data_IF_700063254694
#
_entry.id   IF_700063254694
#
_cell.length_a   1.000
_cell.length_b   1.000
_cell.length_c   1.000
_cell.angle_alpha   90.00
_cell.angle_beta   90.00
_cell.angle_gamma   90.00
#
_symmetry.space_group_name_H-M   'P 1'
#
loop_
_entity.id
_entity.type
_entity.pdbx_description
1 polymer ?
#
# COMPACT_ATOMS: atom_id res chain seq x y z
N UNK A 1 -55.13 -15.82 18.53
CA UNK A 1 -53.73 -16.29 18.56
C UNK A 1 -52.92 -14.75 18.26
N UNK A 2 -52.23 -14.15 18.90
CA UNK A 2 -51.11 -12.77 18.51
C UNK A 2 -50.20 -13.43 17.44
N UNK A 3 -49.91 -12.03 16.31
CA UNK A 3 -49.03 -11.35 16.80
C UNK A 3 -48.68 -10.34 15.73
N UNK A 4 -48.67 -8.76 16.37
CA UNK A 4 -49.34 -7.64 15.19
C UNK A 4 -47.65 -6.94 15.10
N UNK A 5 -47.83 -6.35 13.72
CA UNK A 5 -46.79 -5.76 13.49
C UNK A 5 -45.41 -5.72 13.75
N UNK A 6 -44.72 -5.55 12.55
CA UNK A 6 -43.17 -4.66 12.55
C UNK A 6 -42.85 -4.64 11.40
N UNK A 7 -43.36 -3.95 10.34
CA UNK A 7 -41.94 -3.02 9.24
C UNK A 7 -41.41 -1.70 10.02
N UNK A 8 -40.19 -1.75 10.43
CA UNK A 8 -39.36 -1.18 10.72
C UNK A 8 -37.72 -1.09 9.35
N UNK A 9 -37.75 -0.08 9.17
CA UNK A 9 -37.50 1.35 8.89
C UNK A 9 -36.17 1.70 9.72
N UNK A 10 -35.00 1.49 8.54
CA UNK A 10 -33.44 1.41 9.01
C UNK A 10 -32.67 1.30 7.87
N UNK A 11 -33.03 2.25 6.72
CA UNK A 11 -32.88 3.39 5.84
C UNK A 11 -31.82 4.70 6.29
N UNK A 12 -30.98 4.89 5.59
CA UNK A 12 -30.16 6.31 5.04
C UNK A 12 -29.10 6.18 6.02
N UNK A 13 -27.73 5.48 6.07
CA UNK A 13 -26.69 6.07 6.10
C UNK A 13 -25.95 5.78 4.70
N UNK A 14 -26.36 6.63 3.71
CA UNK A 14 -26.05 7.09 2.33
C UNK A 14 -26.06 8.64 2.48
N UNK A 15 -25.32 9.39 2.77
CA UNK A 15 -25.28 10.73 2.67
C UNK A 15 -24.85 11.12 4.11
N UNK A 16 -23.55 12.06 4.27
CA UNK A 16 -23.15 12.88 4.51
C UNK A 16 -21.87 13.14 5.53
N UNK A 17 -20.69 13.36 4.89
CA UNK A 17 -19.51 13.75 5.35
C UNK A 17 -18.95 14.45 3.71
N UNK A 18 -19.22 15.95 3.45
CA UNK A 18 -18.85 16.58 3.00
C UNK A 18 -18.53 17.56 3.58
N UNK A 19 -16.92 17.87 4.30
CA UNK A 19 -16.50 18.50 5.10
C UNK A 19 -14.85 19.19 3.41
N UNK A 20 -15.60 20.18 3.13
CA UNK A 20 -14.63 21.45 2.64
C UNK A 20 -14.04 21.85 3.69
N UNK A 21 -12.67 21.94 3.31
CA UNK A 21 -11.35 22.73 3.60
C UNK A 21 -11.31 23.45 2.41
N UNK A 22 -12.09 24.48 1.59
CA UNK A 22 -11.25 25.55 1.37
C UNK A 22 -10.56 26.37 1.79
N UNK A 23 -9.39 26.61 1.33
CA UNK A 23 -8.35 27.48 1.45
C UNK A 23 -7.85 28.37 2.60
N UNK A 24 -6.78 28.51 2.69
CA UNK A 24 -5.86 30.21 2.68
C UNK A 24 -4.56 29.57 3.07
N UNK A 25 -3.29 30.38 2.26
CA UNK A 25 -3.64 31.68 1.68
C UNK A 25 -2.36 31.41 0.91
N UNK A 26 -2.29 32.52 -0.53
CA UNK A 26 -1.42 32.81 -1.08
C UNK A 26 0.05 33.55 -0.33
N UNK A 27 1.39 32.93 -0.78
CA UNK A 27 2.53 33.76 -0.78
C UNK A 27 3.30 33.06 -1.73
N UNK A 28 3.63 33.04 -2.80
CA UNK A 28 4.44 34.57 -3.61
C UNK A 28 5.52 34.42 -4.50
N UNK A 29 4.90 34.03 -5.55
CA UNK A 29 5.41 34.47 -6.90
C UNK A 29 6.87 35.20 -6.62
N UNK A 30 8.20 35.09 -6.30
CA UNK A 30 8.75 36.24 -6.46
C UNK A 30 10.20 35.62 -7.09
N UNK A 31 10.32 35.74 -8.58
CA UNK A 31 11.30 35.94 -9.19
C UNK A 31 12.52 36.64 -8.98
N UNK A 32 13.40 36.82 -8.01
CA UNK A 32 14.39 37.81 -8.14
C UNK A 32 15.89 36.79 -8.52
N UNK A 33 15.97 37.99 -9.60
CA UNK A 33 17.56 37.42 -10.20
C UNK A 33 18.45 38.42 -9.56
N UNK A 34 19.84 37.68 -9.38
CA UNK A 34 21.54 38.41 -9.33
C UNK A 34 21.63 39.40 -7.90
N UNK A 35 23.21 39.46 -7.69
CA UNK A 35 24.07 38.75 -8.32
C UNK A 35 25.14 38.15 -7.19
N UNK A 36 26.00 37.38 -8.05
CA UNK A 36 27.13 36.57 -7.60
C UNK A 36 27.84 37.75 -6.08
N UNK A 37 28.44 36.68 -5.52
CA UNK A 37 29.27 37.00 -3.93
C UNK A 37 29.70 36.06 -3.07
N UNK A 38 30.98 35.33 -3.63
CA UNK A 38 32.35 34.59 -3.43
C UNK A 38 31.99 34.64 -1.97
N UNK A 39 32.16 33.39 -1.47
CA UNK A 39 32.75 32.82 -0.39
C UNK A 39 32.04 32.42 1.13
N UNK A 40 32.85 31.24 2.04
CA UNK A 40 33.53 29.69 1.52
C UNK A 40 33.12 28.33 1.73
N UNK A 41 33.80 27.92 1.44
CA UNK A 41 33.33 26.49 1.80
C UNK A 41 33.22 25.57 3.48
N UNK A 42 32.20 25.34 3.66
CA UNK A 42 32.58 24.62 5.12
C UNK A 42 32.51 23.50 4.49
N UNK A 43 33.94 22.93 5.18
CA UNK A 43 34.16 21.61 5.19
C UNK A 43 33.83 20.95 6.90
N UNK A 44 32.88 19.85 6.74
CA UNK A 44 32.30 19.60 7.95
C UNK A 44 30.89 18.51 7.60
N UNK A 45 31.00 17.72 7.13
CA UNK A 45 30.28 16.52 7.62
C UNK A 45 30.28 15.70 6.08
N UNK A 46 30.99 14.32 5.99
CA UNK A 46 30.46 13.34 5.41
C UNK A 46 29.10 13.14 5.98
N UNK A 47 28.23 12.99 4.89
CA UNK A 47 26.91 12.67 4.85
C UNK A 47 27.09 11.49 5.04
N UNK A 48 26.28 11.04 6.53
CA UNK A 48 26.15 9.19 6.88
C UNK A 48 25.90 8.50 5.86
N UNK A 49 26.50 7.47 5.62
CA UNK A 49 25.73 6.79 4.32
C UNK A 49 24.34 6.34 5.18
N UNK A 50 23.51 6.73 4.28
CA UNK A 50 22.10 6.01 4.48
C UNK A 50 22.42 4.87 4.73
N UNK A 51 21.67 4.35 5.90
CA UNK A 51 21.72 2.97 6.52
C UNK A 51 20.57 2.03 5.59
N UNK A 52 21.61 1.24 5.00
CA UNK A 52 20.39 0.29 4.12
C UNK A 52 19.54 -0.30 5.42
N UNK A 53 17.96 0.36 4.95
CA UNK A 53 17.35 -0.48 5.96
C UNK A 53 16.68 -1.21 5.48
N UNK A 54 17.04 -2.03 6.06
CA UNK A 54 16.68 -3.80 6.44
C UNK A 54 15.24 -3.44 6.23
N UNK A 55 14.59 -4.70 5.42
CA UNK A 55 13.22 -4.87 5.45
C UNK A 55 12.42 -5.25 6.76
N UNK A 56 11.63 -4.18 7.25
CA UNK A 56 10.76 -4.45 8.52
C UNK A 56 9.90 -6.22 8.54
N UNK A 57 9.89 -6.64 7.31
CA UNK A 57 9.15 -7.79 7.81
C UNK A 57 10.60 -8.76 7.20
N UNK A 58 10.14 -10.17 7.76
CA UNK A 58 10.32 -11.33 7.15
C UNK A 58 10.06 -11.70 6.01
N UNK A 59 10.74 -12.65 4.98
CA UNK A 59 9.57 -13.41 4.29
C UNK A 59 9.13 -14.37 4.51
N UNK A 60 8.63 -15.12 5.49
CA UNK A 60 8.26 -15.83 6.14
C UNK A 60 6.46 -14.62 7.12
N UNK A 61 7.00 -13.96 7.71
CA UNK A 61 6.02 -12.71 8.26
C UNK A 61 5.05 -12.11 6.74
N UNK A 62 5.83 -12.35 5.24
CA UNK A 62 5.32 -11.54 4.25
C UNK A 62 4.38 -12.68 4.25
N UNK A 63 4.81 -14.06 3.98
CA UNK A 63 4.30 -14.76 3.30
C UNK A 63 2.79 -15.25 4.36
N UNK A 64 2.98 -15.00 5.29
CA UNK A 64 1.63 -15.16 6.66
C UNK A 64 0.64 -14.47 5.80
N UNK A 65 1.37 -13.06 6.00
CA UNK A 65 0.16 -11.97 5.45
C UNK A 65 -0.54 -12.20 4.16
N UNK A 66 0.28 -12.51 3.29
CA UNK A 66 -0.33 -12.60 2.25
C UNK A 66 -0.96 -14.13 2.16
N UNK A 67 -1.06 -15.36 2.74
CA UNK A 67 -1.91 -16.14 3.20
C UNK A 67 -3.04 -15.82 3.58
N UNK A 68 -3.16 -15.21 4.73
CA UNK A 68 -4.43 -14.30 5.69
C UNK A 68 -5.14 -13.58 4.89
N UNK A 69 -4.80 -12.52 3.63
CA UNK A 69 -4.86 -11.81 3.04
C UNK A 69 -6.04 -12.20 2.23
N UNK A 70 -5.24 -13.49 1.31
CA UNK A 70 -5.83 -14.00 -0.06
C UNK A 70 -7.05 -14.66 0.38
N UNK A 71 -7.04 -15.51 1.95
CA UNK A 71 -8.22 -16.76 2.00
C UNK A 71 -9.41 -15.57 3.01
N UNK A 72 -9.09 -14.20 3.37
CA UNK A 72 -9.82 -13.50 3.57
C UNK A 72 -10.63 -12.97 1.98
N UNK A 73 -10.23 -12.58 1.22
CA UNK A 73 -10.67 -12.32 -0.13
C UNK A 73 -11.70 -13.53 -0.39
N UNK A 74 -11.33 -14.96 0.01
CA UNK A 74 -12.20 -16.12 -0.39
C UNK A 74 -11.64 -16.64 -1.50
N UNK A 75 -10.02 -16.42 -1.55
CA UNK A 75 -9.38 -17.53 -2.43
C UNK A 75 -8.95 -18.82 -1.85
N UNK A 76 -9.13 -19.75 -2.38
CA UNK A 76 -8.70 -21.69 -2.43
C UNK A 76 -6.86 -21.77 -2.35
N UNK A 77 -6.46 -21.37 -1.66
CA UNK A 77 -5.00 -21.34 -1.56
C UNK A 77 -4.28 -22.77 -1.97
N UNK A 78 -5.25 -23.76 -2.08
CA UNK A 78 -5.10 -25.20 -2.42
C UNK A 78 -4.80 -25.09 -4.04
N UNK A 79 -5.55 -24.31 -4.77
CA UNK A 79 -5.75 -24.01 -6.09
C UNK A 79 -4.51 -23.92 -6.40
N UNK A 80 -3.46 -23.25 -6.00
CA UNK A 80 -2.53 -22.43 -6.54
C UNK A 80 -1.20 -23.57 -5.83
N UNK A 81 0.02 -23.77 -6.90
CA UNK A 81 0.87 -24.03 -6.16
C UNK A 81 2.10 -22.96 -5.42
N UNK A 82 2.89 -23.59 -4.69
CA UNK A 82 3.83 -22.97 -3.81
C UNK A 82 4.09 -21.45 -4.33
N UNK A 83 3.91 -20.32 -3.62
CA UNK A 83 3.91 -19.26 -3.82
C UNK A 83 5.33 -18.47 -3.94
N UNK A 84 5.88 -17.29 -4.79
CA UNK A 84 6.92 -16.85 -4.92
C UNK A 84 6.53 -15.59 -4.13
N UNK A 85 8.15 -15.36 -3.47
CA UNK A 85 8.23 -14.19 -2.71
C UNK A 85 9.07 -13.12 -2.89
N UNK A 86 8.97 -11.88 -3.62
CA UNK A 86 10.07 -11.08 -4.15
C UNK A 86 9.87 -9.53 -3.52
N UNK A 87 10.81 -8.92 -2.70
CA UNK A 87 11.34 -7.60 -2.30
C UNK A 87 11.64 -6.91 -3.37
N UNK A 88 10.46 -5.65 -3.56
CA UNK A 88 11.09 -4.94 -4.29
C UNK A 88 10.87 -3.50 -3.65
N UNK A 89 12.50 -2.64 -3.94
CA UNK A 89 12.37 -1.11 -3.06
C UNK A 89 12.78 -0.29 -4.18
N UNK A 90 12.22 -0.08 -5.33
CA UNK A 90 12.16 0.91 -6.42
C UNK A 90 11.16 1.94 -6.10
N UNK A 91 11.79 3.06 -6.66
CA UNK A 91 11.19 4.44 -6.63
C UNK A 91 10.90 4.97 -5.53
N UNK A 92 11.23 4.01 -4.43
CA UNK A 92 11.15 4.89 -2.80
C UNK A 92 10.05 4.03 -2.33
N UNK A 93 9.61 3.16 -2.94
CA UNK A 93 8.60 2.00 -2.49
C UNK A 93 8.87 1.22 -1.89
N UNK A 94 9.01 0.21 -0.91
CA UNK A 94 9.27 -0.52 0.06
C UNK A 94 8.74 -1.57 -0.25
N UNK A 95 8.01 -2.78 -1.13
CA UNK A 95 6.78 -3.58 -0.74
C UNK A 95 7.37 -4.75 -1.36
N UNK A 96 6.55 -5.58 -0.61
CA UNK A 96 6.89 -7.21 -1.19
C UNK A 96 5.42 -7.96 -1.76
N UNK A 97 6.05 -8.57 -2.86
CA UNK A 97 5.20 -8.89 -3.88
C UNK A 97 5.34 -10.81 -3.40
N UNK A 98 4.33 -11.57 -3.02
CA UNK A 98 3.69 -12.65 -2.74
C UNK A 98 3.22 -13.61 -3.96
N UNK A 99 3.64 -14.00 -5.06
CA UNK A 99 3.00 -14.55 -6.68
C UNK A 99 2.08 -15.74 -6.40
N UNK A 100 1.34 -16.11 -6.27
CA UNK A 100 -0.05 -17.26 -6.76
C UNK A 100 0.21 -17.57 -7.67
N UNK A 101 0.72 -18.31 -8.31
CA UNK A 101 0.44 -19.14 -9.69
C UNK A 101 -0.30 -20.29 -9.65
N UNK A 102 -1.82 -20.48 -10.49
CA UNK A 102 -2.79 -21.34 -10.04
C UNK A 102 -1.98 -22.58 -10.91
N UNK A 103 -2.81 -23.76 -10.56
CA UNK A 103 -1.68 -25.01 -10.47
C UNK A 103 -2.36 -25.51 -12.00
N UNK A 104 -3.44 -24.72 -12.68
CA UNK A 104 -4.27 -24.92 -14.17
C UNK A 104 -3.48 -23.88 -14.90
N UNK A 105 -3.16 -24.54 -16.21
CA UNK A 105 -2.51 -23.75 -17.65
C UNK A 105 -3.52 -22.87 -18.28
N UNK A 106 -4.08 -22.32 -17.15
CA UNK A 106 -5.43 -21.18 -17.77
C UNK A 106 -4.81 -19.48 -17.70
N UNK A 107 -5.41 -18.94 -18.55
CA UNK A 107 -5.26 -17.33 -18.31
C UNK A 107 -5.31 -17.00 -17.17
N UNK A 108 -5.33 -16.01 -16.37
CA UNK A 108 -5.78 -15.76 -15.54
C UNK A 108 -5.61 -16.33 -14.08
N UNK A 109 -5.18 -17.38 -13.95
CA UNK A 109 -5.13 -18.23 -12.93
C UNK A 109 -3.83 -17.91 -12.10
N UNK A 110 -3.73 -16.52 -11.46
CA UNK A 110 -2.61 -16.15 -11.23
C UNK A 110 -3.59 -15.60 -9.96
N UNK A 111 -2.63 -14.95 -9.15
CA UNK A 111 -2.83 -13.83 -8.18
C UNK A 111 -1.83 -13.28 -7.40
N UNK A 112 -1.42 -12.08 -7.50
CA UNK A 112 0.27 -10.91 -6.57
C UNK A 112 -1.16 -10.79 -5.10
N UNK A 113 -0.30 -10.99 -3.99
CA UNK A 113 -0.23 -9.95 -2.69
C UNK A 113 0.90 -9.08 -2.49
N UNK A 114 0.10 -7.65 -2.52
CA UNK A 114 1.53 -6.62 -2.47
C UNK A 114 1.48 -6.15 -1.12
N UNK A 115 2.27 -6.32 -0.52
CA UNK A 115 2.14 -6.26 1.48
C UNK A 115 4.18 -4.83 1.23
N UNK A 116 2.61 -3.73 1.91
CA UNK A 116 3.49 -2.42 2.14
C UNK A 116 4.61 -3.15 3.51
N UNK A 117 6.33 -2.41 3.22
CA UNK A 117 7.15 -2.93 4.37
C UNK A 117 7.11 -2.33 5.55
N UNK A 118 6.46 -1.19 5.66
CA UNK A 118 6.27 -0.16 6.99
C UNK A 118 5.02 -0.04 7.41
N UNK A 119 4.02 -0.15 7.06
CA UNK A 119 2.27 -0.62 7.27
C UNK A 119 2.26 -1.87 7.58
N UNK A 120 2.81 -2.84 6.55
CA UNK A 120 1.83 -4.58 6.58
C UNK A 120 0.63 -3.99 6.10
N UNK A 121 0.40 -3.06 5.15
CA UNK A 121 -0.96 -3.59 4.29
C UNK A 121 -0.80 -4.38 3.04
N UNK A 122 -1.58 -5.30 2.54
CA UNK A 122 -1.87 -5.79 2.00
C UNK A 122 -2.96 -6.11 1.43
N UNK A 123 -3.04 -6.27 -0.34
CA UNK A 123 -3.76 -6.18 -1.48
C UNK A 123 -3.56 -6.80 -2.23
N UNK A 124 -4.77 -7.31 -2.94
CA UNK A 124 -5.04 -8.30 -3.80
C UNK A 124 -4.97 -7.95 -5.08
N UNK A 125 -4.12 -8.36 -6.46
CA UNK A 125 -4.44 -8.01 -7.26
C UNK A 125 -4.30 -9.34 -7.87
N UNK A 126 -5.50 -9.54 -8.78
CA UNK A 126 -6.04 -10.88 -9.79
C UNK A 126 -5.45 -10.86 -10.79
N UNK A 127 -5.18 -11.56 -11.54
CA UNK A 127 -4.19 -11.79 -12.67
C UNK A 127 -5.58 -11.75 -13.80
N UNK A 128 -5.39 -11.09 -14.72
CA UNK A 128 -6.59 -10.54 -15.75
C UNK A 128 -6.03 -11.32 -17.36
#
# INVERSE_FOLDING_TARGET
MSDVRRLNMLDFRLITVAILIAQTFLAGCETSRQPAAMLPQEEGQPAAPLSPEVSQLTSADVLSIAKKTAAEEGLQLEDYNTPTVVYDDSHGQRQWWVHFDGKREVFGDHFSVRITDGTQTAEVYLGR
#
